data_IF_197825765075
#
_entry.id   IF_197825765075
#
_cell.length_a   1.000
_cell.length_b   1.000
_cell.length_c   1.000
_cell.angle_alpha   90.00
_cell.angle_beta   90.00
_cell.angle_gamma   90.00
#
_symmetry.space_group_name_H-M   'P 1'
#
loop_
_entity.id
_entity.type
_entity.pdbx_description
1 polymer ?
#
# COMPACT_ATOMS: atom_id res chain seq x y z
N UNK A 1 36.44 3.21 -41.76
CA UNK A 1 36.27 2.28 -41.32
C UNK A 1 35.84 2.18 -39.70
N UNK A 2 34.47 1.66 -39.42
CA UNK A 2 33.94 1.73 -38.01
C UNK A 2 33.46 0.77 -37.92
N UNK A 3 34.26 -0.48 -37.44
CA UNK A 3 33.59 -1.88 -36.59
C UNK A 3 31.98 -1.98 -36.13
N UNK A 4 31.14 -2.88 -36.52
CA UNK A 4 29.86 -2.68 -36.25
C UNK A 4 29.99 -3.98 -35.29
N UNK A 5 29.88 -4.13 -33.98
CA UNK A 5 30.40 -5.39 -32.81
C UNK A 5 28.83 -5.90 -33.02
N UNK A 6 28.87 -6.62 -34.02
CA UNK A 6 27.90 -8.05 -33.52
C UNK A 6 27.62 -8.43 -32.07
N UNK A 7 26.50 -7.87 -31.56
CA UNK A 7 26.18 -9.00 -30.32
C UNK A 7 25.22 -9.99 -30.64
N UNK A 8 26.02 -10.74 -30.94
CA UNK A 8 25.26 -12.50 -31.40
C UNK A 8 25.23 -13.07 -29.69
N UNK A 9 24.56 -12.42 -29.16
CA UNK A 9 23.91 -12.63 -27.62
C UNK A 9 23.00 -14.09 -27.81
N UNK A 10 23.18 -15.45 -27.67
CA UNK A 10 22.68 -16.43 -27.00
C UNK A 10 21.39 -17.15 -28.08
N UNK A 11 21.65 -17.44 -28.65
CA UNK A 11 20.62 -18.23 -30.41
C UNK A 11 20.05 -19.57 -29.38
N UNK A 12 21.92 -20.41 -28.50
CA UNK A 12 21.86 -22.12 -28.63
C UNK A 12 21.76 -22.42 -26.64
N UNK A 13 20.84 -22.45 -26.29
CA UNK A 13 20.03 -23.26 -25.44
C UNK A 13 18.87 -23.66 -25.36
N UNK A 14 18.49 -24.51 -26.41
CA UNK A 14 17.48 -25.00 -26.88
C UNK A 14 17.61 -26.68 -26.39
N UNK A 15 16.73 -26.91 -25.47
CA UNK A 15 17.24 -28.08 -24.32
C UNK A 15 17.45 -28.94 -25.46
N UNK A 16 18.36 -29.69 -25.54
CA UNK A 16 18.56 -31.05 -25.66
C UNK A 16 18.43 -31.80 -24.97
N UNK A 17 17.25 -32.06 -24.61
CA UNK A 17 16.43 -33.01 -23.71
C UNK A 17 17.29 -34.07 -24.48
N UNK A 18 18.26 -34.92 -23.77
CA UNK A 18 18.83 -36.52 -24.75
C UNK A 18 17.47 -37.21 -23.63
N UNK A 19 16.46 -37.61 -24.74
CA UNK A 19 15.87 -38.91 -24.07
C UNK A 19 17.06 -39.91 -24.86
N UNK A 20 17.67 -40.40 -23.30
CA UNK A 20 18.38 -41.80 -23.71
C UNK A 20 17.00 -42.66 -22.87
N UNK A 21 16.72 -43.40 -23.54
CA UNK A 21 16.12 -44.39 -22.62
C UNK A 21 17.01 -45.54 -22.01
N UNK A 22 17.04 -45.86 -21.15
CA UNK A 22 17.89 -46.91 -20.76
C UNK A 22 17.40 -47.93 -20.53
N UNK A 23 16.59 -48.31 -20.83
CA UNK A 23 15.53 -49.39 -21.33
C UNK A 23 15.75 -49.95 -22.32
N UNK A 24 16.19 -49.11 -23.31
CA UNK A 24 16.40 -49.84 -24.85
C UNK A 24 17.33 -50.61 -24.94
N UNK A 25 18.31 -51.08 -24.57
CA UNK A 25 20.00 -51.01 -24.18
C UNK A 25 19.69 -53.00 -22.97
N UNK A 26 18.73 -52.90 -22.30
CA UNK A 26 18.28 -54.04 -21.54
C UNK A 26 17.23 -54.96 -22.56
N UNK A 27 16.75 -54.34 -23.17
CA UNK A 27 15.62 -54.90 -24.15
C UNK A 27 16.10 -55.89 -25.18
N UNK A 28 16.94 -55.33 -25.66
CA UNK A 28 17.67 -55.90 -26.93
C UNK A 28 18.66 -57.16 -26.60
N UNK A 29 19.10 -57.30 -25.44
CA UNK A 29 19.84 -58.56 -24.78
C UNK A 29 18.68 -59.78 -24.63
N UNK A 30 17.80 -59.29 -24.14
CA UNK A 30 16.61 -60.55 -24.04
C UNK A 30 15.90 -60.60 -25.17
N UNK A 31 15.85 -59.98 -25.98
CA UNK A 31 14.65 -60.63 -27.44
C UNK A 31 15.05 -61.76 -27.82
N UNK A 32 16.66 -62.41 -27.92
CA UNK A 32 17.20 -63.57 -28.56
C UNK A 32 17.27 -64.72 -27.57
N UNK A 33 16.64 -64.53 -26.74
CA UNK A 33 15.78 -65.34 -25.33
C UNK A 33 14.58 -66.49 -25.52
N UNK A 34 13.74 -65.07 -25.94
CA UNK A 34 12.34 -65.40 -25.71
C UNK A 34 12.08 -66.77 -27.03
N UNK A 35 10.81 -67.32 -26.37
CA UNK A 35 10.09 -68.71 -27.56
C UNK A 35 8.92 -67.20 -28.09
N UNK A 36 8.41 -67.96 -28.94
CA UNK A 36 7.55 -67.36 -30.07
C UNK A 36 6.35 -66.48 -29.40
N UNK A 37 6.00 -67.59 -28.90
CA UNK A 37 4.75 -67.00 -28.31
C UNK A 37 4.85 -65.26 -27.04
N UNK A 38 5.85 -65.58 -26.33
CA UNK A 38 6.53 -64.74 -25.22
C UNK A 38 6.62 -63.15 -26.47
N UNK A 39 7.38 -63.35 -27.42
CA UNK A 39 7.90 -62.46 -28.43
C UNK A 39 6.40 -61.67 -29.28
N UNK A 40 5.01 -62.90 -29.09
CA UNK A 40 3.96 -62.39 -30.03
C UNK A 40 3.06 -61.00 -29.02
N UNK A 41 3.40 -61.75 -27.62
CA UNK A 41 2.29 -61.12 -26.61
C UNK A 41 3.16 -59.86 -26.07
N UNK A 42 4.47 -59.84 -25.89
CA UNK A 42 5.01 -58.84 -25.67
C UNK A 42 5.14 -57.50 -26.68
N UNK A 43 4.57 -58.29 -27.72
CA UNK A 43 4.91 -56.98 -29.34
C UNK A 43 3.47 -56.51 -29.08
N UNK A 44 2.29 -57.64 -28.65
CA UNK A 44 0.76 -56.85 -29.13
C UNK A 44 1.07 -55.84 -27.60
N UNK A 45 1.15 -56.40 -26.66
CA UNK A 45 1.13 -55.26 -25.72
C UNK A 45 1.93 -53.75 -25.30
N UNK A 46 3.02 -53.80 -26.44
CA UNK A 46 3.69 -52.36 -26.56
C UNK A 46 3.16 -51.84 -27.66
N UNK A 47 2.66 -52.28 -28.77
CA UNK A 47 1.77 -52.10 -29.82
C UNK A 47 0.58 -51.29 -28.99
N UNK A 48 -0.03 -51.78 -27.63
CA UNK A 48 -0.91 -51.37 -27.29
C UNK A 48 -0.34 -50.14 -26.71
N UNK A 49 0.32 -50.25 -26.13
CA UNK A 49 1.43 -48.98 -25.45
C UNK A 49 1.48 -48.00 -26.58
N UNK A 50 2.40 -48.23 -27.32
CA UNK A 50 2.39 -47.34 -28.50
C UNK A 50 1.11 -46.47 -29.07
N UNK A 51 0.08 -47.60 -29.09
CA UNK A 51 -1.16 -46.15 -29.55
C UNK A 51 -1.93 -45.31 -28.58
N UNK A 52 -1.29 -46.23 -26.82
CA UNK A 52 -2.00 -45.18 -26.02
C UNK A 52 -1.07 -43.70 -25.93
N UNK A 53 0.16 -44.02 -26.33
CA UNK A 53 1.07 -42.83 -26.27
C UNK A 53 1.16 -41.87 -27.41
N UNK A 54 0.78 -42.59 -28.82
CA UNK A 54 0.51 -41.72 -29.70
C UNK A 54 -1.01 -40.88 -29.41
N UNK A 55 -2.07 -41.32 -28.73
CA UNK A 55 -3.25 -40.70 -28.78
C UNK A 55 -2.62 -39.61 -27.39
N UNK A 56 -2.25 -40.25 -26.42
CA UNK A 56 -2.03 -39.06 -25.57
C UNK A 56 -1.11 -37.83 -26.20
N UNK A 57 0.08 -37.95 -26.90
CA UNK A 57 0.44 -37.01 -27.67
C UNK A 57 -0.53 -36.02 -28.51
N UNK A 58 -1.59 -36.89 -29.35
CA UNK A 58 -2.06 -35.65 -30.25
C UNK A 58 -3.12 -35.33 -29.37
N UNK A 59 -3.79 -35.60 -27.83
CA UNK A 59 -3.71 -34.57 -27.11
C UNK A 59 -3.47 -33.92 -26.09
N UNK A 60 -2.22 -33.84 -26.11
CA UNK A 60 -1.46 -32.86 -25.84
C UNK A 60 -0.85 -32.06 -26.58
N UNK A 61 -0.66 -32.33 -27.86
CA UNK A 61 -0.70 -31.18 -29.15
C UNK A 61 -2.02 -30.56 -29.46
N UNK A 62 -3.40 -30.89 -29.42
CA UNK A 62 -4.51 -30.18 -29.27
C UNK A 62 -4.65 -29.47 -28.21
N UNK A 63 -3.75 -29.74 -27.08
CA UNK A 63 -3.92 -28.62 -25.67
C UNK A 63 -2.77 -27.45 -26.36
N UNK A 64 -1.76 -27.96 -26.63
CA UNK A 64 -1.09 -26.94 -27.10
C UNK A 64 -1.29 -25.98 -28.42
N UNK A 65 -1.75 -26.71 -29.07
CA UNK A 65 -2.53 -25.78 -30.33
C UNK A 65 -3.63 -24.71 -29.85
N UNK A 66 -4.47 -25.05 -28.56
CA UNK A 66 -5.44 -24.08 -28.05
C UNK A 66 -4.58 -23.25 -27.58
N UNK A 67 -3.91 -23.70 -26.58
CA UNK A 67 -2.86 -22.38 -25.93
C UNK A 67 -2.60 -21.61 -27.08
N UNK A 68 -1.78 -21.76 -27.61
CA UNK A 68 -0.90 -21.15 -28.72
C UNK A 68 -1.95 -20.43 -29.33
N UNK A 69 -2.87 -20.65 -29.95
CA UNK A 69 -4.52 -20.13 -30.22
C UNK A 69 -4.63 -18.41 -29.04
N UNK A 70 -5.27 -19.23 -27.78
CA UNK A 70 -5.38 -18.56 -26.92
C UNK A 70 -4.50 -17.28 -26.80
N UNK A 71 -2.59 -17.62 -26.27
CA UNK A 71 -1.71 -16.49 -26.39
C UNK A 71 -2.14 -15.65 -27.52
N UNK A 72 -2.19 -15.92 -28.61
CA UNK A 72 -1.87 -15.03 -29.76
C UNK A 72 -3.45 -14.47 -30.06
N UNK A 73 -4.58 -14.70 -29.12
CA UNK A 73 -5.85 -13.96 -29.58
C UNK A 73 -5.36 -13.03 -28.11
N UNK A 74 -4.82 -13.35 -26.61
CA UNK A 74 -4.59 -12.41 -25.40
C UNK A 74 -4.20 -11.14 -26.40
N UNK A 75 -2.53 -11.81 -27.03
CA UNK A 75 -1.98 -10.29 -27.34
C UNK A 75 -2.59 -9.76 -28.45
N UNK A 76 -3.28 -10.18 -29.36
CA UNK A 76 -4.19 -9.29 -30.32
C UNK A 76 -5.09 -8.33 -30.12
N UNK A 77 -5.79 -9.12 -28.78
CA UNK A 77 -6.58 -7.78 -27.81
C UNK A 77 -5.85 -7.06 -27.13
N UNK A 78 -4.85 -7.36 -26.38
CA UNK A 78 -3.93 -6.46 -25.85
C UNK A 78 -3.45 -5.21 -26.82
N UNK A 79 -3.52 -5.30 -28.33
CA UNK A 79 -2.78 -4.40 -29.19
C UNK A 79 -4.30 -4.16 -29.85
N UNK A 80 -5.06 -4.88 -29.99
CA UNK A 80 -6.73 -3.71 -30.48
C UNK A 80 -6.93 -2.47 -29.16
N UNK A 81 -7.27 -3.24 -28.60
CA UNK A 81 -7.55 -2.24 -26.84
C UNK A 81 -6.33 -1.10 -26.69
N UNK A 82 -4.77 -1.48 -26.91
CA UNK A 82 -3.69 -0.08 -26.88
C UNK A 82 -3.95 0.74 -28.16
N UNK A 83 -4.42 0.39 -29.32
CA UNK A 83 -5.00 1.06 -30.19
C UNK A 83 -6.20 2.15 -29.91
N UNK A 84 -6.89 1.09 -29.58
CA UNK A 84 -8.85 1.86 -29.04
C UNK A 84 -8.57 2.63 -27.77
N UNK A 85 -7.59 2.24 -27.42
CA UNK A 85 -7.59 2.99 -25.77
C UNK A 85 -6.31 4.48 -26.06
N UNK A 86 -7.20 5.19 -26.47
CA UNK A 86 -7.47 6.82 -26.80
C UNK A 86 -9.02 6.53 -26.05
N UNK A 87 -9.04 5.70 -24.79
CA UNK A 87 -10.74 5.97 -23.95
C UNK A 87 -10.47 4.86 -23.17
N UNK A 88 -9.81 4.53 -22.22
CA UNK A 88 -10.38 3.55 -20.99
C UNK A 88 -9.99 2.06 -21.34
N UNK A 89 -8.94 2.23 -20.39
CA UNK A 89 -8.52 0.11 -20.21
C UNK A 89 -9.45 -0.91 -19.38
N UNK A 90 -9.37 -1.43 -20.11
CA UNK A 90 -9.75 -3.26 -19.70
C UNK A 90 -9.17 -3.93 -19.35
N UNK A 91 -8.21 -3.83 -18.24
CA UNK A 91 -8.36 -5.26 -17.41
C UNK A 91 -8.18 -6.09 -17.72
N UNK A 92 -7.57 -7.02 -17.82
CA UNK A 92 -7.30 -8.89 -17.47
C UNK A 92 -6.28 -9.38 -17.34
N UNK A 93 -6.59 -10.12 -15.90
CA UNK A 93 -5.13 -10.38 -15.77
C UNK A 93 -4.53 -10.22 -14.30
N UNK A 94 -5.18 -10.11 -12.95
CA UNK A 94 -4.32 -9.50 -11.92
C UNK A 94 -4.22 -7.99 -11.53
N UNK A 95 -4.86 -7.33 -12.40
CA UNK A 95 -5.43 -5.27 -11.75
C UNK A 95 -6.40 -5.81 -11.07
N UNK A 96 -6.32 -4.91 -9.72
CA UNK A 96 -7.45 -4.54 -9.09
C UNK A 96 -8.64 -4.11 -10.32
N UNK A 97 -9.91 -4.53 -10.40
CA UNK A 97 -10.74 -4.11 -11.44
C UNK A 97 -10.94 -2.67 -11.81
N UNK A 98 -10.57 -2.12 -12.88
CA UNK A 98 -10.77 -0.36 -13.05
C UNK A 98 -11.63 0.11 -12.21
N UNK A 99 -13.25 -0.12 -12.12
CA UNK A 99 -14.24 -0.18 -11.86
C UNK A 99 -13.91 0.02 -9.56
N UNK A 100 -12.89 -1.12 -9.16
CA UNK A 100 -12.21 -1.27 -8.03
C UNK A 100 -11.38 0.31 -7.62
N UNK A 101 -10.76 0.70 -8.97
CA UNK A 101 -9.65 1.71 -8.76
C UNK A 101 -10.75 3.24 -8.74
N UNK A 102 -11.46 3.11 -9.48
CA UNK A 102 -12.45 4.12 -9.62
C UNK A 102 -13.32 4.56 -8.59
N UNK A 103 -13.81 3.58 -7.83
CA UNK A 103 -14.57 3.68 -7.05
C UNK A 103 -13.54 3.85 -5.23
N UNK A 104 -12.88 3.58 -5.31
CA UNK A 104 -11.62 4.19 -4.36
C UNK A 104 -10.89 5.33 -4.67
N UNK A 105 -10.52 5.78 -6.11
CA UNK A 105 -10.31 6.97 -6.07
C UNK A 105 -11.84 8.38 -5.93
N UNK A 106 -13.27 7.56 -6.15
CA UNK A 106 -13.80 8.74 -5.63
C UNK A 106 -14.18 8.75 -4.21
N UNK A 107 -14.01 7.53 -3.18
CA UNK A 107 -13.74 7.32 -1.85
C UNK A 107 -12.39 8.56 -1.39
N UNK A 108 -11.53 8.56 -1.93
CA UNK A 108 -10.58 9.70 -1.42
C UNK A 108 -11.16 11.07 -1.74
N UNK A 109 -11.43 11.09 -2.65
CA UNK A 109 -11.77 12.38 -3.15
C UNK A 109 -13.04 12.77 -1.95
N UNK A 110 -13.95 11.72 -1.38
CA UNK A 110 -15.04 12.51 -0.78
C UNK A 110 -14.31 12.53 0.77
N UNK A 111 -13.45 11.65 1.30
CA UNK A 111 -12.62 11.57 2.22
C UNK A 111 -11.91 13.06 2.49
N UNK A 112 -10.70 13.41 0.62
CA UNK A 112 -10.49 14.71 1.06
C UNK A 112 -11.30 15.64 1.57
N UNK A 113 -12.43 16.02 1.16
CA UNK A 113 -13.69 16.97 1.01
C UNK A 113 -13.82 17.35 2.51
N UNK A 114 -13.95 15.63 3.08
CA UNK A 114 -15.06 15.84 4.53
C UNK A 114 -13.46 16.50 5.28
N UNK A 115 -12.60 16.06 4.60
CA UNK A 115 -11.52 16.07 5.47
C UNK A 115 -11.32 18.06 5.84
N UNK A 116 -11.05 18.51 4.03
CA UNK A 116 -10.72 20.08 4.25
C UNK A 116 -12.06 20.73 4.92
N UNK A 117 -13.35 20.17 4.68
CA UNK A 117 -14.21 21.29 5.75
C UNK A 117 -14.15 20.37 7.47
N UNK A 118 -13.90 19.65 7.73
CA UNK A 118 -13.59 19.62 8.76
C UNK A 118 -12.45 20.32 9.84
N UNK A 119 -11.27 20.43 8.52
CA UNK A 119 -10.01 21.60 9.43
C UNK A 119 -10.74 22.92 9.36
N UNK A 120 -11.24 23.01 8.40
CA UNK A 120 -12.00 24.30 8.02
C UNK A 120 -12.81 24.87 9.41
N UNK A 121 -13.60 23.80 9.91
CA UNK A 121 -14.44 23.95 11.24
C UNK A 121 -13.69 24.75 12.36
N UNK A 122 -12.70 23.20 12.30
CA UNK A 122 -12.03 23.26 13.28
C UNK A 122 -11.12 24.61 13.47
N UNK A 123 -10.62 25.44 12.31
CA UNK A 123 -10.30 26.45 12.22
C UNK A 123 -10.87 27.77 12.81
N UNK A 124 -12.54 27.88 12.24
CA UNK A 124 -13.53 28.67 12.62
C UNK A 124 -13.68 28.63 14.09
N UNK A 125 -14.26 27.41 14.34
CA UNK A 125 -14.23 27.11 16.12
C UNK A 125 -12.88 27.78 16.90
N UNK A 126 -11.74 27.23 16.51
CA UNK A 126 -10.77 28.37 17.32
C UNK A 126 -10.44 29.87 17.21
N UNK A 127 -10.93 30.48 16.10
CA UNK A 127 -11.16 31.51 16.25
C UNK A 127 -12.09 32.06 16.59
N UNK A 128 -13.15 31.05 16.87
CA UNK A 128 -14.65 31.84 17.97
C UNK A 128 -13.78 31.89 19.55
N UNK A 129 -13.28 30.64 19.98
CA UNK A 129 -12.73 30.81 20.96
C UNK A 129 -11.76 31.83 21.66
N UNK A 130 -10.58 31.88 20.99
CA UNK A 130 -9.53 32.91 20.91
C UNK A 130 -10.55 34.34 20.82
N UNK A 131 -11.79 34.37 20.42
CA UNK A 131 -12.55 35.79 20.51
C UNK A 131 -13.57 35.67 21.80
N UNK A 132 -13.80 34.94 22.05
CA UNK A 132 -14.93 34.12 23.21
C UNK A 132 -13.85 34.47 24.67
N UNK A 133 -12.47 34.21 24.53
CA UNK A 133 -11.60 34.29 25.77
C UNK A 133 -10.90 35.63 25.78
N UNK A 134 -11.00 36.37 25.04
CA UNK A 134 -10.98 37.85 25.04
C UNK A 134 -11.96 38.55 25.19
N UNK A 135 -13.52 38.28 24.95
CA UNK A 135 -14.55 39.63 25.35
C UNK A 135 -14.39 39.20 26.98
N UNK A 136 -13.84 40.53 27.41
CA UNK A 136 -14.32 41.04 29.00
C UNK A 136 -15.70 41.40 28.93
N UNK A 137 -16.74 40.45 29.05
CA UNK A 137 -18.10 40.44 29.43
C UNK A 137 -18.22 41.50 30.49
N UNK A 138 -19.03 42.59 30.57
CA UNK A 138 -19.66 43.44 31.74
C UNK A 138 -19.89 43.31 32.62
N UNK A 139 -20.28 41.59 32.51
CA UNK A 139 -20.64 41.10 33.94
C UNK A 139 -19.58 40.09 34.59
N UNK A 140 -18.46 40.62 34.29
CA UNK A 140 -17.33 39.12 34.83
C UNK A 140 -17.53 38.62 35.88
N UNK A 141 -18.07 39.71 36.80
CA UNK A 141 -18.17 39.52 38.33
C UNK A 141 -19.28 38.68 38.81
N UNK A 142 -20.13 37.98 37.66
CA UNK A 142 -21.23 37.64 38.32
C UNK A 142 -20.83 35.92 38.09
N UNK A 143 -21.17 35.20 39.20
CA UNK A 143 -21.11 34.46 39.01
C UNK A 143 -22.06 33.02 37.93
N UNK A 144 -21.69 32.23 37.47
CA UNK A 144 -22.50 31.19 37.42
C UNK A 144 -23.57 30.81 37.50
N UNK A 145 -25.04 30.30 38.07
CA UNK A 145 -26.03 29.73 38.89
C UNK A 145 -25.34 28.62 38.32
N UNK A 146 -25.25 27.31 37.43
CA UNK A 146 -25.13 26.64 37.16
C UNK A 146 -23.92 25.95 36.83
N UNK A 147 -23.17 25.32 36.96
CA UNK A 147 -22.27 24.33 36.79
C UNK A 147 -21.82 23.90 35.58
N UNK A 148 -21.01 25.40 34.63
CA UNK A 148 -20.54 24.89 33.23
C UNK A 148 -19.63 23.58 33.10
N UNK A 149 -19.13 23.07 34.05
CA UNK A 149 -17.77 22.76 33.63
C UNK A 149 -16.15 23.24 33.51
N UNK A 150 -16.64 25.06 33.36
CA UNK A 150 -15.56 25.70 32.36
C UNK A 150 -14.54 26.09 33.70
N UNK A 151 -13.68 26.18 34.19
CA UNK A 151 -12.70 26.67 34.77
C UNK A 151 -12.86 28.37 34.98
N UNK A 152 -12.52 28.50 36.36
CA UNK A 152 -12.97 29.87 36.34
C UNK A 152 -12.10 30.61 36.02
N UNK A 153 -11.60 31.71 35.20
CA UNK A 153 -10.89 33.07 34.65
C UNK A 153 -10.16 33.57 35.92
N UNK A 154 -8.80 33.55 36.36
CA UNK A 154 -7.81 34.30 37.26
C UNK A 154 -8.50 35.69 37.62
N UNK A 155 -8.84 35.95 38.87
CA UNK A 155 -9.38 36.93 39.39
C UNK A 155 -8.33 38.14 38.78
N UNK A 156 -9.26 39.11 37.63
CA UNK A 156 -8.63 40.09 37.26
C UNK A 156 -7.52 40.76 38.30
N UNK A 157 -6.75 40.89 38.00
CA UNK A 157 -5.46 41.97 39.40
C UNK A 157 -6.59 43.42 39.06
N UNK A 158 -6.95 43.97 39.90
CA UNK A 158 -7.65 45.70 39.98
C UNK A 158 -6.20 45.90 39.75
N UNK A 159 -6.25 46.66 38.76
CA UNK A 159 -5.11 47.27 38.18
C UNK A 159 -5.16 48.92 38.66
N UNK A 160 -5.23 49.08 40.16
CA UNK A 160 -4.98 50.38 40.26
C UNK A 160 -3.52 50.86 40.66
N UNK A 161 -3.21 51.22 39.22
CA UNK A 161 -2.22 52.28 38.97
C UNK A 161 -2.62 53.37 38.62
N UNK A 162 -2.67 54.43 39.50
CA UNK A 162 -2.75 55.58 39.50
C UNK A 162 -4.08 56.84 39.56
N UNK A 163 -4.91 55.90 40.44
CA UNK A 163 -5.87 56.49 41.54
C UNK A 163 -5.29 57.64 42.75
N UNK A 164 -4.99 58.57 42.99
CA UNK A 164 -4.79 59.32 43.65
C UNK A 164 -6.16 59.17 44.66
N UNK A 165 -5.50 58.78 45.79
CA UNK A 165 -6.42 58.25 47.11
C UNK A 165 -6.39 59.58 47.77
N UNK A 166 -7.37 60.42 48.35
CA UNK A 166 -6.95 61.33 49.03
C UNK A 166 -7.56 60.94 50.08
N UNK A 167 -7.23 60.55 51.20
CA UNK A 167 -7.11 59.67 52.17
C UNK A 167 -6.15 58.91 53.22
N UNK A 168 -6.63 58.95 54.47
CA UNK A 168 -5.44 58.81 55.29
C UNK A 168 -4.58 57.02 54.91
N UNK A 169 -3.46 56.97 54.54
CA UNK A 169 -2.89 55.45 53.87
C UNK A 169 -2.48 54.64 55.52
N UNK A 170 -3.09 53.66 55.03
CA UNK A 170 -2.61 52.67 56.30
C UNK A 170 -1.27 51.98 55.35
N UNK A 171 0.24 51.97 56.68
CA UNK A 171 1.16 51.12 55.31
C UNK A 171 1.31 49.96 55.38
N UNK A 172 1.20 49.52 54.43
CA UNK A 172 1.49 47.85 54.05
C UNK A 172 3.00 47.88 53.94
N UNK A 173 4.11 47.24 54.75
CA UNK A 173 5.23 46.37 54.94
C UNK A 173 5.33 46.04 53.31
N UNK A 174 6.75 46.18 52.83
CA UNK A 174 6.79 45.63 51.60
C UNK A 174 8.08 44.21 52.21
N UNK A 175 7.19 43.22 50.64
CA UNK A 175 8.35 42.12 50.87
C UNK A 175 9.27 42.19 50.49
N UNK A 176 10.32 40.67 51.27
CA UNK A 176 11.97 40.65 50.75
C UNK A 176 11.80 39.00 49.92
N UNK A 177 11.47 39.01 48.81
CA UNK A 177 12.27 37.92 48.39
C UNK A 177 12.63 38.94 46.49
N UNK A 178 14.07 38.18 46.46
CA UNK A 178 14.75 38.20 45.36
C UNK A 178 14.59 37.16 44.46
N UNK A 179 14.32 37.38 43.08
CA UNK A 179 15.15 36.79 42.06
C UNK A 179 16.55 37.58 41.69
N UNK A 180 17.47 37.17 40.89
CA UNK A 180 17.28 36.80 39.71
C UNK A 180 18.00 35.67 38.75
N UNK A 181 17.88 35.38 38.25
CA UNK A 181 18.43 35.05 36.63
C UNK A 181 18.57 33.20 36.54
N UNK A 182 18.49 32.44 35.50
CA UNK A 182 19.22 32.93 34.00
C UNK A 182 18.75 31.47 33.48
N UNK A 183 18.17 31.98 32.16
CA UNK A 183 18.30 31.05 30.87
C UNK A 183 19.30 30.93 29.99
N UNK A 184 19.49 29.98 28.93
CA UNK A 184 18.64 28.70 28.35
C UNK A 184 19.37 27.55 28.03
N UNK A 185 18.74 26.43 27.93
CA UNK A 185 19.44 25.51 26.52
C UNK A 185 18.55 24.12 26.70
N UNK A 186 17.68 23.78 25.83
CA UNK A 186 18.34 22.48 25.03
C UNK A 186 18.51 21.17 25.09
N UNK A 187 18.12 20.73 24.48
CA UNK A 187 18.27 18.95 24.50
C UNK A 187 17.88 18.12 25.45
N UNK A 188 16.57 17.53 26.13
CA UNK A 188 16.67 15.85 26.08
C UNK A 188 15.42 15.43 25.11
N UNK A 189 15.14 15.20 23.69
CA UNK A 189 14.16 14.15 23.35
C UNK A 189 15.06 12.56 23.44
N UNK A 190 15.23 12.08 24.20
CA UNK A 190 15.81 10.38 24.33
C UNK A 190 15.35 10.28 25.78
N UNK A 191 13.66 9.40 25.68
CA UNK A 191 12.73 8.80 26.93
C UNK A 191 11.79 8.30 26.04
N UNK A 192 11.70 8.26 25.49
CA UNK A 192 10.99 6.83 24.74
C UNK A 192 11.47 5.79 24.58
N UNK A 193 12.33 4.85 25.20
CA UNK A 193 13.52 3.51 24.58
C UNK A 193 13.36 2.96 26.43
N UNK A 194 12.78 2.74 26.75
CA UNK A 194 12.76 1.57 27.81
C UNK A 194 11.34 1.39 28.51
N UNK A 195 10.66 0.15 27.91
CA UNK A 195 9.98 -0.53 28.42
C UNK A 195 9.87 -1.53 27.85
N UNK A 196 9.90 -2.71 27.88
CA UNK A 196 10.75 -3.87 27.47
C UNK A 196 9.66 -4.67 28.55
#
# INVERSE_FOLDING_TARGET
MTETSDTTVSKEHFLDVKIADPKADQHKKGISSWNRGDLEDRYLRLYEDHIYLKKHCHKQEDRLKRLGTKVMQLVMDRKKSAVEGKGKASVSGGSVSQETVNDMETKMYAYEKQNKQLKEKLRITKQHLLLASKQATAYNHVQPRINTGLPKPPPEQRILKNRRVIGPQLSKTKMKISSPEDSPSEVDLQALGKLQ
#
